data_IF_252639820580
#
_entry.id   IF_252639820580
#
_cell.length_a   1.000
_cell.length_b   1.000
_cell.length_c   1.000
_cell.angle_alpha   90.00
_cell.angle_beta   90.00
_cell.angle_gamma   90.00
#
_symmetry.space_group_name_H-M   'P 1'
#
loop_
_entity.id
_entity.type
_entity.pdbx_description
1 polymer ?
#
# COMPACT_ATOMS: atom_id res chain seq x y z
N UNK A 1 34.22 5.42 -8.47
CA UNK A 1 34.57 4.32 -7.93
C UNK A 1 33.45 4.63 -6.06
N UNK A 2 32.58 3.33 -6.35
CA UNK A 2 31.71 3.19 -5.08
C UNK A 2 31.60 1.07 -5.41
N UNK A 3 32.11 0.31 -5.76
CA UNK A 3 31.72 -1.08 -5.76
C UNK A 3 31.74 -1.43 -4.66
N UNK A 4 31.29 -2.55 -3.96
CA UNK A 4 31.09 -3.25 -2.57
C UNK A 4 30.48 -2.70 -1.45
N UNK A 5 29.36 -3.31 -1.05
CA UNK A 5 29.25 -4.00 -0.17
C UNK A 5 27.47 -4.86 -0.32
N UNK A 6 27.44 -5.66 -1.55
CA UNK A 6 26.56 -6.33 -1.58
C UNK A 6 26.50 -7.58 -1.51
N UNK A 7 26.14 -8.32 -0.27
CA UNK A 7 26.28 -9.45 0.00
C UNK A 7 25.35 -10.76 -1.46
N UNK A 8 26.01 -11.83 -1.73
CA UNK A 8 25.40 -12.50 -2.66
C UNK A 8 23.98 -12.86 -2.55
N UNK A 9 22.86 -12.60 -3.41
CA UNK A 9 21.61 -13.68 -2.99
C UNK A 9 21.91 -14.41 -3.48
N UNK A 10 20.76 -15.18 -3.34
CA UNK A 10 20.67 -16.92 -3.68
C UNK A 10 20.37 -17.11 -5.23
N UNK A 11 20.73 -18.31 -5.70
CA UNK A 11 20.55 -18.19 -7.02
C UNK A 11 18.83 -18.53 -7.50
N UNK A 12 18.40 -18.87 -6.71
CA UNK A 12 16.65 -18.23 -6.76
C UNK A 12 16.08 -17.28 -6.85
N UNK A 13 16.70 -16.87 -5.95
CA UNK A 13 16.10 -14.55 -6.23
C UNK A 13 17.07 -14.35 -7.11
N UNK A 14 18.13 -14.14 -7.20
CA UNK A 14 18.64 -14.24 -8.57
C UNK A 14 18.33 -14.36 -10.04
N UNK A 15 17.53 -15.98 -10.36
CA UNK A 15 16.62 -16.13 -11.41
C UNK A 15 15.71 -15.25 -11.32
N UNK A 16 14.60 -15.04 -9.97
CA UNK A 16 13.56 -14.05 -10.12
C UNK A 16 13.51 -12.61 -10.43
N UNK A 17 15.01 -12.26 -10.23
CA UNK A 17 15.06 -10.81 -10.84
C UNK A 17 15.62 -10.91 -12.14
N UNK A 18 16.04 -11.72 -13.08
CA UNK A 18 16.05 -12.09 -14.26
C UNK A 18 14.91 -12.38 -14.99
N UNK A 19 13.82 -12.96 -14.41
CA UNK A 19 12.95 -12.42 -15.15
C UNK A 19 11.98 -11.20 -14.98
N UNK A 20 11.81 -11.31 -13.83
CA UNK A 20 11.64 -9.41 -13.58
C UNK A 20 12.13 -8.46 -14.79
N UNK A 21 13.17 -8.28 -15.16
CA UNK A 21 14.18 -7.85 -16.02
C UNK A 21 13.82 -8.09 -17.74
N UNK A 22 13.53 -9.71 -17.28
CA UNK A 22 12.94 -10.08 -18.95
C UNK A 22 11.40 -9.72 -19.00
N UNK A 23 10.51 -9.80 -18.24
CA UNK A 23 9.55 -9.25 -18.33
C UNK A 23 9.67 -7.53 -18.23
N UNK A 24 10.11 -6.71 -17.77
CA UNK A 24 10.20 -5.66 -18.20
C UNK A 24 10.60 -4.66 -19.46
N UNK A 25 11.78 -5.52 -20.03
CA UNK A 25 12.64 -5.41 -20.92
C UNK A 25 11.59 -5.63 -22.25
N UNK A 26 10.71 -6.36 -22.37
CA UNK A 26 9.59 -6.67 -23.26
C UNK A 26 8.57 -5.62 -23.19
N UNK A 27 8.35 -4.49 -22.21
CA UNK A 27 7.59 -3.55 -22.24
C UNK A 27 8.65 -2.04 -22.65
N UNK A 28 8.22 -1.60 -23.92
CA UNK A 28 8.69 -0.49 -24.42
C UNK A 28 9.13 0.60 -23.44
N UNK A 29 7.46 1.05 -22.76
CA UNK A 29 7.76 2.48 -21.86
C UNK A 29 6.41 1.99 -20.54
N UNK A 30 6.76 2.19 -18.78
CA UNK A 30 5.99 1.85 -18.56
C UNK A 30 5.46 2.73 -17.61
N UNK A 31 4.09 2.80 -17.29
CA UNK A 31 3.46 3.93 -16.00
C UNK A 31 3.81 2.74 -14.63
N UNK A 32 4.32 3.32 -13.50
CA UNK A 32 4.25 2.16 -12.48
C UNK A 32 3.41 3.11 -11.40
N UNK A 33 2.03 2.33 -11.12
CA UNK A 33 1.52 2.35 -10.43
C UNK A 33 2.09 2.40 -8.88
N UNK A 34 2.46 3.50 -7.80
CA UNK A 34 3.70 4.09 -7.02
C UNK A 34 3.19 4.37 -5.87
N UNK A 35 3.18 3.52 -5.14
CA UNK A 35 2.45 3.93 -3.64
C UNK A 35 3.42 3.78 -2.70
N UNK A 36 4.63 3.84 -2.71
CA UNK A 36 5.70 4.09 -1.77
C UNK A 36 5.73 3.12 -0.69
N UNK A 37 5.11 2.00 -0.55
CA UNK A 37 5.17 0.43 -0.28
C UNK A 37 6.47 -0.59 -1.11
N UNK A 38 6.73 -1.19 -0.19
CA UNK A 38 8.30 -1.76 -0.91
C UNK A 38 7.95 -2.80 -2.23
N UNK A 39 6.81 -3.40 -2.24
CA UNK A 39 6.03 -3.74 -3.85
C UNK A 39 6.89 -3.01 -4.89
N UNK A 40 5.77 -1.53 -4.77
CA UNK A 40 6.06 -1.26 -6.03
C UNK A 40 7.26 -0.18 -6.23
N UNK A 41 8.01 -0.17 -5.21
CA UNK A 41 9.24 0.24 -4.82
C UNK A 41 10.04 -0.44 -5.85
N UNK A 42 10.09 -1.85 -5.61
CA UNK A 42 11.00 -2.83 -5.57
C UNK A 42 10.91 -2.92 -7.56
N UNK A 43 9.42 -3.01 -7.94
CA UNK A 43 8.79 -2.76 -9.41
C UNK A 43 9.55 -1.13 -9.80
N UNK A 44 9.09 0.00 -9.50
CA UNK A 44 9.34 0.97 -9.78
C UNK A 44 11.57 1.21 -10.20
N UNK A 45 12.08 0.76 -9.16
CA UNK A 45 13.04 0.66 -9.43
C UNK A 45 13.88 0.05 -10.30
N UNK A 46 13.52 -1.48 -10.26
CA UNK A 46 13.62 -2.56 -11.28
C UNK A 46 13.18 -2.14 -12.76
N UNK A 47 11.93 -1.16 -12.83
CA UNK A 47 11.42 -0.46 -14.39
C UNK A 47 12.69 0.73 -14.27
N UNK A 48 12.83 1.37 -13.41
CA UNK A 48 14.07 2.56 -13.93
C UNK A 48 15.66 1.68 -14.40
N UNK A 49 16.25 0.82 -13.77
CA UNK A 49 16.87 0.47 -13.55
C UNK A 49 17.29 -0.47 -14.99
N UNK A 50 16.01 -1.17 -15.71
CA UNK A 50 16.02 -1.81 -16.96
C UNK A 50 15.97 -0.78 -18.17
N UNK A 51 14.62 0.08 -17.76
CA UNK A 51 14.23 0.96 -19.10
C UNK A 51 15.42 2.13 -19.41
N UNK A 52 15.26 2.96 -18.31
CA UNK A 52 16.46 3.76 -17.95
C UNK A 52 15.12 4.68 -17.74
N UNK A 53 15.33 6.30 -17.43
CA UNK A 53 13.96 7.41 -16.91
C UNK A 53 13.04 7.85 -17.89
N UNK A 54 13.65 8.02 -19.54
CA UNK A 54 12.96 8.36 -20.18
C UNK A 54 11.72 7.41 -20.76
N UNK A 55 11.40 5.97 -20.63
CA UNK A 55 10.49 4.98 -20.38
C UNK A 55 9.74 4.57 -19.30
N UNK A 56 10.62 5.12 -17.90
CA UNK A 56 9.51 5.25 -16.78
C UNK A 56 9.10 6.33 -16.29
N UNK A 57 7.84 6.26 -15.91
CA UNK A 57 7.14 7.34 -15.14
C UNK A 57 6.20 6.87 -13.72
N UNK A 58 6.39 6.94 -12.77
CA UNK A 58 6.13 6.45 -11.42
C UNK A 58 4.79 7.25 -11.13
N UNK A 59 3.82 7.00 -10.93
CA UNK A 59 2.42 7.59 -10.43
C UNK A 59 1.99 7.01 -9.38
N UNK A 60 1.77 8.08 -8.53
CA UNK A 60 0.92 8.21 -7.24
C UNK A 60 0.08 8.34 -7.42
N UNK A 61 -1.53 8.05 -7.02
CA UNK A 61 -2.91 8.53 -6.48
C UNK A 61 -2.79 9.39 -5.27
N UNK A 62 -3.70 10.41 -5.73
CA UNK A 62 -3.71 11.66 -4.65
C UNK A 62 -5.02 11.51 -4.42
N UNK A 63 -5.74 11.11 -2.81
CA UNK A 63 -7.08 10.74 -2.83
C UNK A 63 -7.24 10.84 -1.31
N UNK A 64 -8.62 10.99 -1.32
CA UNK A 64 -9.24 11.37 0.23
C UNK A 64 -8.73 9.67 0.92
N UNK A 65 -8.49 8.85 0.50
CA UNK A 65 -8.00 7.51 1.34
C UNK A 65 -6.94 7.07 1.18
N UNK A 66 -6.09 8.42 0.81
CA UNK A 66 -4.34 7.86 0.96
C UNK A 66 -4.28 8.84 2.36
N UNK A 67 -3.28 8.14 3.26
CA UNK A 67 -2.95 8.38 4.33
C UNK A 67 -2.17 10.06 4.25
N UNK A 68 -2.11 10.90 5.60
CA UNK A 68 -1.58 12.06 5.37
C UNK A 68 0.30 11.92 5.79
N UNK A 69 1.25 11.91 4.73
CA UNK A 69 2.18 11.94 4.77
C UNK A 69 2.91 10.88 3.33
N UNK A 70 1.97 10.24 2.83
CA UNK A 70 2.42 9.05 1.99
C UNK A 70 2.26 10.34 1.07
N UNK A 71 1.90 10.67 0.07
CA UNK A 71 2.26 11.58 -1.30
C UNK A 71 3.64 11.85 -0.98
N UNK A 72 3.99 12.58 0.34
CA UNK A 72 5.75 13.50 0.47
C UNK A 72 6.12 12.35 0.31
N UNK A 73 6.26 10.98 0.79
CA UNK A 73 7.10 10.11 0.86
C UNK A 73 7.50 9.49 -0.33
N UNK A 74 6.60 9.44 -1.22
CA UNK A 74 6.28 8.83 -2.53
C UNK A 74 7.30 10.19 -3.34
N UNK A 75 6.90 10.97 -2.73
CA UNK A 75 7.58 12.67 -3.73
C UNK A 75 9.48 12.33 -3.47
N UNK A 76 9.40 12.27 -2.46
CA UNK A 76 10.81 12.08 -2.16
C UNK A 76 11.67 10.79 -2.01
N UNK A 77 10.79 9.59 -2.11
CA UNK A 77 11.93 8.54 -3.17
C UNK A 77 11.81 8.84 -4.24
N UNK A 78 10.76 9.04 -5.11
CA UNK A 78 11.30 9.22 -6.52
C UNK A 78 12.32 10.52 -7.04
N UNK A 79 12.57 11.38 -6.01
CA UNK A 79 13.30 12.25 -6.02
C UNK A 79 14.70 11.72 -5.81
N UNK A 80 14.78 11.05 -4.71
CA UNK A 80 16.13 10.37 -4.28
C UNK A 80 16.26 9.37 -5.32
N UNK A 81 15.84 8.65 -6.07
CA UNK A 81 16.43 8.36 -7.20
C UNK A 81 16.39 8.69 -8.55
N UNK A 82 16.15 10.14 -8.66
CA UNK A 82 15.96 10.55 -10.11
C UNK A 82 14.96 9.86 -10.78
N UNK A 83 13.72 9.21 -10.60
CA UNK A 83 12.88 8.33 -11.01
C UNK A 83 11.64 9.45 -11.45
N UNK A 84 11.03 9.49 -12.72
CA UNK A 84 10.30 10.55 -13.14
C UNK A 84 9.18 9.91 -12.29
N UNK A 85 8.61 11.17 -11.76
CA UNK A 85 6.98 10.81 -10.56
C UNK A 85 6.31 11.72 -11.05
N UNK A 86 5.11 11.45 -10.97
CA UNK A 86 3.66 12.92 -11.33
C UNK A 86 2.79 12.24 -10.21
N UNK A 87 1.58 12.63 -9.43
CA UNK A 87 0.82 12.69 -9.15
C UNK A 87 -0.39 12.80 -9.95
N UNK A 88 -1.28 12.25 -9.60
CA UNK A 88 -2.56 11.94 -10.22
C UNK A 88 -3.80 12.11 -8.97
N UNK A 89 -4.89 13.00 -9.30
CA UNK A 89 -6.13 13.00 -8.48
C UNK A 89 -7.16 11.49 -8.60
N UNK A 90 -7.53 10.97 -7.63
CA UNK A 90 -8.34 9.86 -8.18
C UNK A 90 -9.86 10.11 -7.03
N UNK A 91 -10.90 10.01 -7.60
CA UNK A 91 -11.76 9.87 -7.18
C UNK A 91 -12.70 9.27 -6.63
N UNK A 92 -12.16 7.86 -6.30
CA UNK A 92 -13.70 6.97 -5.70
C UNK A 92 -14.35 7.17 -4.91
N UNK A 93 -14.24 8.34 -3.78
CA UNK A 93 -15.17 8.54 -3.05
C UNK A 93 -16.50 9.58 -4.02
N UNK A 94 -16.45 9.66 -4.94
CA UNK A 94 -17.46 9.77 -6.18
C UNK A 94 -18.49 8.93 -6.64
N UNK A 95 -17.92 7.67 -6.39
CA UNK A 95 -18.40 6.32 -7.17
C UNK A 95 -19.34 6.04 -5.80
N UNK A 96 -20.66 5.72 -5.84
CA UNK A 96 -21.92 5.33 -5.03
C UNK A 96 -21.00 3.95 -4.87
N UNK A 97 -20.62 3.10 -5.54
CA UNK A 97 -20.19 1.44 -4.98
C UNK A 97 -19.12 1.54 -3.99
N UNK A 98 -17.96 2.75 -4.20
CA UNK A 98 -16.96 2.92 -3.06
C UNK A 98 -17.48 3.33 -2.04
N UNK A 99 -18.39 4.23 -1.66
CA UNK A 99 -18.92 4.70 -0.47
C UNK A 99 -19.78 3.58 0.15
N UNK A 100 -20.19 2.67 -0.08
CA UNK A 100 -21.47 1.47 0.61
C UNK A 100 -20.16 0.45 1.17
N UNK A 101 -18.49 1.03 0.99
CA UNK A 101 -17.77 -0.03 1.78
C UNK A 101 -17.68 -1.42 1.58
N UNK A 102 -18.48 -1.88 0.64
CA UNK A 102 -18.56 -3.66 0.13
C UNK A 102 -17.13 -4.37 0.22
N UNK A 103 -17.79 -5.36 0.14
CA UNK A 103 -16.59 -6.65 0.40
C UNK A 103 -15.63 -6.02 -1.05
N UNK A 104 -16.41 -5.60 -2.48
CA UNK A 104 -15.67 -4.86 -3.27
C UNK A 104 -14.90 -3.82 -3.53
N UNK A 105 -15.04 -2.90 -2.34
CA UNK A 105 -14.48 -1.38 -2.40
C UNK A 105 -13.30 -0.95 -2.95
N UNK A 106 -12.14 -2.43 -2.64
CA UNK A 106 -10.92 -2.20 -3.18
C UNK A 106 -11.02 -2.50 -4.72
N UNK A 107 -11.98 -3.10 -5.47
CA UNK A 107 -12.31 -2.92 -6.77
C UNK A 107 -12.91 -1.63 -6.98
N UNK A 108 -13.25 -1.26 -6.91
CA UNK A 108 -13.97 0.60 -6.69
C UNK A 108 -12.63 1.16 -6.92
N UNK A 109 -12.05 1.39 -5.73
CA UNK A 109 -10.73 1.85 -5.59
C UNK A 109 -9.40 1.85 -6.55
N UNK A 110 -9.93 0.22 -7.47
CA UNK A 110 -8.71 0.25 -8.25
C UNK A 110 -8.76 0.60 -9.42
N UNK A 111 -10.39 0.64 -9.88
CA UNK A 111 -10.70 0.84 -11.02
C UNK A 111 -10.37 2.58 -11.00
N UNK A 112 -11.01 3.02 -9.64
CA UNK A 112 -10.86 4.89 -9.92
C UNK A 112 -9.02 5.17 -10.12
N UNK A 113 -8.42 4.17 -9.71
CA UNK A 113 -6.88 4.60 -9.93
C UNK A 113 -6.36 4.08 -11.53
N UNK A 114 -6.95 3.06 -12.26
CA UNK A 114 -6.94 2.90 -13.70
C UNK A 114 -7.84 3.93 -14.54
N UNK A 115 -9.02 4.66 -14.46
CA UNK A 115 -9.20 5.41 -14.67
C UNK A 115 -8.20 6.81 -14.75
N UNK A 116 -7.42 7.05 -13.91
CA UNK A 116 -6.22 7.72 -13.80
C UNK A 116 -5.31 7.64 -14.69
N UNK A 117 -4.77 6.18 -14.67
CA UNK A 117 -3.45 5.65 -15.30
C UNK A 117 -3.66 5.37 -16.10
N UNK A 118 -4.25 5.06 -17.40
CA UNK A 118 -5.01 5.09 -18.59
C UNK A 118 -4.13 5.80 -19.56
N UNK A 119 -5.38 7.33 -19.03
CA UNK A 119 -5.07 8.51 -19.97
C UNK A 119 -3.38 8.82 -20.15
N UNK A 120 -2.72 9.01 -18.95
CA UNK A 120 -1.12 8.83 -18.53
C UNK A 120 -0.83 7.91 -19.92
N UNK A 121 -0.67 6.91 -19.34
CA UNK A 121 -0.09 5.39 -20.21
C UNK A 121 -0.57 5.69 -21.72
N UNK A 122 -1.80 6.01 -22.33
CA UNK A 122 -2.16 6.16 -23.54
C UNK A 122 -1.26 7.13 -24.26
N UNK A 123 -0.83 8.71 -23.69
CA UNK A 123 -0.21 9.52 -24.09
C UNK A 123 1.39 9.38 -23.89
N UNK A 124 1.53 8.45 -23.34
CA UNK A 124 3.43 8.18 -23.17
C UNK A 124 3.94 6.71 -23.96
N UNK A 125 2.55 6.13 -25.12
CA UNK A 125 2.30 4.82 -25.32
C UNK A 125 2.93 4.11 -24.49
N UNK A 126 2.41 3.68 -23.23
CA UNK A 126 3.37 2.83 -21.78
C UNK A 126 1.98 1.90 -21.71
N UNK A 127 2.78 1.04 -21.02
CA UNK A 127 1.65 -0.12 -19.82
C UNK A 127 1.44 0.66 -18.73
N UNK A 128 1.22 0.47 -18.31
CA UNK A 128 0.57 0.37 -17.05
C UNK A 128 0.59 -1.32 -16.42
N UNK A 129 1.75 -0.91 -15.04
CA UNK A 129 2.34 -2.49 -14.25
C UNK A 129 2.13 -1.74 -12.63
N UNK A 130 1.98 -3.10 -12.11
CA UNK A 130 1.12 -2.45 -10.53
C UNK A 130 2.28 -4.13 -10.00
N UNK A 131 2.42 -3.22 -8.45
CA UNK A 131 3.10 -3.87 -7.24
C UNK A 131 2.14 -5.30 -6.81
N UNK A 132 1.85 -5.65 -7.88
CA UNK A 132 1.45 -7.23 -7.34
C UNK A 132 2.17 -8.81 -6.94
N UNK A 133 2.15 -9.09 -6.29
CA UNK A 133 3.33 -10.03 -5.70
C UNK A 133 2.66 -11.37 -5.45
N UNK A 134 3.38 -12.80 -5.23
CA UNK A 134 3.00 -14.27 -5.18
C UNK A 134 2.04 -14.35 -4.35
N UNK A 135 2.29 -13.80 -3.06
CA UNK A 135 1.28 -14.04 -2.38
C UNK A 135 0.30 -13.54 -2.02
N UNK A 136 -0.16 -12.39 -3.38
CA UNK A 136 -1.42 -11.87 -3.28
C UNK A 136 -2.49 -12.41 -4.18
N UNK A 137 -2.11 -13.47 -4.87
CA UNK A 137 -2.97 -14.52 -5.54
C UNK A 137 -3.75 -15.78 -4.70
N UNK A 138 -3.19 -15.80 -3.50
CA UNK A 138 -4.12 -17.06 -3.03
C UNK A 138 -5.33 -16.10 -2.46
N UNK A 139 -6.07 -15.14 -2.76
CA UNK A 139 -6.83 -14.16 -1.70
C UNK A 139 -7.94 -13.73 -2.41
N UNK A 140 -8.80 -13.18 -1.65
CA UNK A 140 -10.58 -12.36 -2.37
C UNK A 140 -9.61 -10.88 -2.75
N UNK A 141 -9.43 -11.02 -4.14
CA UNK A 141 -8.88 -9.16 -4.10
C UNK A 141 -9.43 -8.30 -5.39
N UNK A 142 -10.47 -8.03 -5.02
CA UNK A 142 -11.27 -7.61 -5.96
C UNK A 142 -10.39 -6.35 -6.43
N UNK A 143 -9.69 -5.97 -5.60
CA UNK A 143 -8.74 -4.91 -6.52
C UNK A 143 -8.27 -5.26 -7.66
N UNK A 144 -7.42 -6.51 -7.65
CA UNK A 144 -6.28 -6.51 -8.54
C UNK A 144 -7.03 -7.28 -9.96
N UNK A 145 -8.53 -7.93 -9.75
CA UNK A 145 -9.57 -8.30 -11.05
C UNK A 145 -9.85 -6.95 -11.70
N UNK A 146 -10.29 -5.55 -11.08
CA UNK A 146 -10.24 -4.13 -11.79
C UNK A 146 -9.03 -3.96 -12.75
N UNK A 147 -8.01 -4.03 -11.51
CA UNK A 147 -6.43 -3.88 -12.62
C UNK A 147 -6.77 -4.59 -13.77
N UNK A 148 -6.15 -6.10 -13.47
CA UNK A 148 -6.56 -6.75 -14.76
C UNK A 148 -7.47 -6.27 -16.16
N UNK A 149 -8.37 -6.37 -15.28
CA UNK A 149 -9.39 -5.96 -16.69
C UNK A 149 -9.56 -4.85 -17.40
N UNK A 150 -8.84 -3.64 -16.83
CA UNK A 150 -8.39 -2.59 -17.28
C UNK A 150 -7.04 -2.51 -18.09
N UNK A 151 -6.28 -3.87 -17.91
CA UNK A 151 -5.09 -4.22 -18.77
C UNK A 151 -4.05 -3.83 -17.96
N UNK A 152 -3.69 -3.57 -16.53
CA UNK A 152 -2.27 -3.45 -15.86
C UNK A 152 -1.93 -4.86 -16.04
N UNK A 153 -0.71 -4.84 -16.03
CA UNK A 153 0.18 -5.91 -15.69
C UNK A 153 1.02 -5.81 -14.80
N UNK A 154 1.45 -7.10 -13.87
CA UNK A 154 2.21 -8.12 -12.77
C UNK A 154 3.14 -8.49 -13.29
N UNK A 155 4.45 -7.58 -13.10
CA UNK A 155 5.73 -8.51 -13.45
C UNK A 155 6.24 -8.85 -12.66
N UNK A 156 6.43 -8.48 -10.86
CA UNK A 156 6.45 -9.13 -10.09
C UNK A 156 5.68 -10.30 -9.92
N UNK A 157 4.50 -10.75 -10.39
CA UNK A 157 4.05 -12.20 -10.32
C UNK A 157 4.59 -13.27 -11.19
N UNK A 158 4.66 -12.51 -12.80
CA UNK A 158 5.75 -12.75 -13.83
C UNK A 158 6.91 -13.41 -13.15
N UNK A 159 7.55 -12.78 -12.95
CA UNK A 159 8.97 -13.35 -12.05
C UNK A 159 9.23 -14.37 -10.83
N UNK A 160 7.63 -14.42 -10.02
CA UNK A 160 7.54 -16.25 -9.27
C UNK A 160 8.18 -14.91 -7.75
N UNK A 161 7.92 -13.96 -8.30
CA UNK A 161 8.28 -13.01 -6.49
C UNK A 161 6.88 -12.96 -5.23
N UNK A 162 7.70 -13.12 -4.40
CA UNK A 162 6.68 -13.31 -2.97
C UNK A 162 7.62 -11.73 -2.18
N UNK A 163 6.91 -11.70 -1.17
CA UNK A 163 6.84 -10.56 -0.04
C UNK A 163 8.62 -10.76 0.51
N UNK A 164 8.99 -11.98 0.70
CA UNK A 164 10.48 -12.34 1.10
C UNK A 164 11.31 -11.58 -0.07
N UNK A 165 11.02 -12.35 -0.66
CA UNK A 165 11.85 -12.10 -2.34
C UNK A 165 11.82 -10.86 -2.33
N UNK A 166 10.98 -9.93 -2.57
CA UNK A 166 10.64 -8.75 -2.64
C UNK A 166 11.82 -7.75 -1.52
N UNK A 167 11.40 -8.11 -0.52
CA UNK A 167 12.30 -7.44 0.76
C UNK A 167 13.77 -7.84 0.59
N UNK A 168 13.99 -8.86 0.22
CA UNK A 168 15.41 -9.16 0.24
C UNK A 168 16.24 -8.52 -1.39
N UNK A 169 15.33 -8.41 -2.01
CA UNK A 169 16.23 -7.52 -3.41
C UNK A 169 16.06 -6.13 -2.74
N UNK A 170 14.64 -5.46 -2.40
CA UNK A 170 14.93 -4.79 -1.91
C UNK A 170 16.19 -4.09 -0.96
N UNK A 171 16.57 -5.18 -0.06
CA UNK A 171 17.48 -4.86 1.24
C UNK A 171 18.55 -4.96 0.15
N UNK A 172 18.78 -5.84 -0.43
CA UNK A 172 20.18 -5.90 -1.83
C UNK A 172 20.29 -4.78 -2.32
N UNK A 173 19.60 -3.50 -2.83
CA UNK A 173 19.75 -2.84 -3.63
C UNK A 173 20.06 -1.11 -2.77
N UNK A 174 19.96 -1.69 -0.94
CA UNK A 174 20.04 -0.73 -0.40
C UNK A 174 18.67 0.06 0.01
N UNK A 175 17.40 -0.13 -0.78
CA UNK A 175 16.39 0.82 -0.56
C UNK A 175 15.82 0.92 0.77
N UNK A 176 15.64 1.92 1.01
CA UNK A 176 15.24 2.16 2.35
C UNK A 176 13.49 1.95 2.83
N UNK A 177 12.85 1.36 2.13
CA UNK A 177 11.67 1.10 2.29
C UNK A 177 11.83 -0.22 2.07
N UNK A 178 12.85 -0.97 1.99
CA UNK A 178 12.59 -2.35 2.40
C UNK A 178 12.02 -3.17 3.71
N UNK A 179 11.82 -2.53 5.14
CA UNK A 179 11.32 -2.80 5.96
C UNK A 179 9.91 -2.62 6.43
N UNK A 180 9.11 -1.05 5.52
CA UNK A 180 8.76 0.06 5.94
C UNK A 180 7.30 -1.24 6.17
N UNK A 181 6.55 -1.27 7.01
CA UNK A 181 5.20 -1.53 7.22
C UNK A 181 3.87 -1.41 5.85
N UNK A 182 3.47 -1.88 5.31
CA UNK A 182 2.52 -2.10 4.37
C UNK A 182 1.50 -1.19 4.83
N UNK A 183 1.16 -0.01 4.38
CA UNK A 183 0.21 1.10 4.31
C UNK A 183 -1.07 0.89 3.44
N UNK A 184 -1.95 -0.04 3.94
CA UNK A 184 -3.79 0.28 3.15
C UNK A 184 -4.13 1.45 3.32
N UNK A 185 -5.48 1.50 2.61
CA UNK A 185 -6.02 2.77 2.47
C UNK A 185 -6.60 3.15 3.67
N UNK A 186 -6.90 4.24 4.05
CA UNK A 186 -7.61 4.84 4.91
C UNK A 186 -8.87 4.11 5.02
N UNK A 187 -9.95 3.76 4.31
CA UNK A 187 -10.88 2.75 3.94
C UNK A 187 -11.26 1.28 4.72
N UNK A 188 -10.10 0.97 4.44
CA UNK A 188 -9.68 -0.38 5.38
C UNK A 188 -9.58 -0.22 7.05
N UNK A 189 -9.38 0.87 7.68
CA UNK A 189 -10.03 1.40 9.06
C UNK A 189 -11.30 1.08 9.57
N UNK A 190 -12.08 1.27 8.55
CA UNK A 190 -13.69 1.45 8.55
C UNK A 190 -14.12 0.25 8.24
N UNK A 191 -15.21 -0.63 9.11
CA UNK A 191 -15.71 -2.17 9.04
C UNK A 191 -16.52 -1.50 7.54
N UNK A 192 -16.64 -3.17 6.92
CA UNK A 192 -17.29 -3.72 6.08
C UNK A 192 -19.25 -3.00 5.60
N UNK A 193 -19.28 -2.50 4.97
CA UNK A 193 -21.09 -1.75 5.15
C UNK A 193 -21.09 -0.60 5.70
N UNK A 194 -20.39 -0.02 6.14
CA UNK A 194 -20.05 1.47 7.35
C UNK A 194 -20.17 2.39 5.85
N UNK A 195 -20.87 3.10 5.74
CA UNK A 195 -20.61 4.42 4.71
C UNK A 195 -19.08 5.47 4.86
N UNK A 196 -18.55 4.65 3.61
CA UNK A 196 -17.22 5.84 3.64
C UNK A 196 -17.75 7.11 3.87
N UNK A 197 -17.13 8.16 4.31
CA UNK A 197 -17.08 9.95 3.60
C UNK A 197 -15.38 10.17 4.06
N UNK A 198 -14.99 11.68 2.91
CA UNK A 198 -14.14 11.85 3.32
C UNK A 198 -13.94 12.50 4.98
N UNK A 199 -15.17 13.24 5.80
CA UNK A 199 -15.12 13.06 7.09
C UNK A 199 -14.40 11.99 7.68
N UNK A 200 -14.95 10.91 7.64
CA UNK A 200 -14.44 9.69 8.46
C UNK A 200 -13.27 9.58 8.08
N UNK A 201 -12.85 9.74 6.60
CA UNK A 201 -11.15 8.95 6.22
C UNK A 201 -10.30 10.13 7.18
N UNK A 202 -10.87 11.26 7.17
CA UNK A 202 -9.77 12.46 7.94
C UNK A 202 -9.98 11.85 9.44
N UNK A 203 -11.03 11.75 10.07
CA UNK A 203 -10.96 11.39 11.59
C UNK A 203 -10.01 9.92 12.01
N UNK A 204 -10.49 8.86 11.25
CA UNK A 204 -9.21 8.16 11.05
C UNK A 204 -7.80 8.49 10.80
N UNK A 205 -7.28 9.03 9.84
CA UNK A 205 -6.35 9.63 9.42
C UNK A 205 -5.43 10.64 10.42
N UNK A 206 -6.21 11.79 11.04
CA UNK A 206 -5.88 12.31 12.46
C UNK A 206 -5.34 11.33 13.73
N UNK A 207 -6.70 10.27 13.99
CA UNK A 207 -6.60 9.21 14.68
C UNK A 207 -5.03 8.46 14.49
N UNK A 208 -4.86 7.92 13.49
CA UNK A 208 -3.41 7.17 13.43
C UNK A 208 -2.19 8.28 13.45
N UNK A 209 -2.61 9.65 12.60
CA UNK A 209 -1.62 10.45 12.96
C UNK A 209 -1.31 10.58 14.55
N UNK A 210 -1.96 11.09 15.56
CA UNK A 210 -1.81 11.46 16.78
C UNK A 210 -1.51 9.53 17.47
N UNK A 211 -1.69 8.88 17.24
CA UNK A 211 -1.25 7.36 17.79
C UNK A 211 0.50 7.56 17.69
N UNK A 212 0.49 7.33 16.47
CA UNK A 212 1.97 7.59 15.52
C UNK A 212 2.85 8.47 16.77
N UNK A 213 2.28 9.42 17.01
CA UNK A 213 3.14 10.54 17.40
C UNK A 213 3.53 10.39 19.28
N UNK A 214 3.23 8.79 19.79
CA UNK A 214 3.75 8.05 20.45
C UNK A 214 5.23 7.07 20.47
N UNK A 215 5.47 6.96 19.03
CA UNK A 215 6.56 6.30 18.97
C UNK A 215 6.19 4.73 18.40
N UNK A 216 5.04 4.39 18.03
CA UNK A 216 4.54 3.21 17.41
C UNK A 216 5.42 2.74 16.04
N UNK A 217 5.46 1.65 16.03
CA UNK A 217 6.64 1.23 14.67
C UNK A 217 5.28 1.64 13.49
N UNK A 218 4.26 0.41 13.86
CA UNK A 218 3.14 0.37 12.92
C UNK A 218 1.39 0.75 13.60
N UNK A 219 0.63 1.60 13.13
CA UNK A 219 -0.49 1.47 13.69
C UNK A 219 -1.73 1.49 12.79
N UNK A 220 -3.14 0.85 13.35
CA UNK A 220 -4.24 0.89 12.83
C UNK A 220 -5.17 1.51 13.78
N UNK A 221 -5.87 2.61 13.51
CA UNK A 221 -6.84 2.97 14.49
C UNK A 221 -8.15 2.76 13.64
N UNK A 222 -9.09 1.66 14.07
CA UNK A 222 -10.34 1.06 13.24
C UNK A 222 -11.09 1.99 14.19
N UNK A 223 -12.26 2.42 13.27
CA UNK A 223 -13.38 3.54 13.48
C UNK A 223 -14.62 2.68 13.85
N UNK A 224 -15.51 2.53 15.17
CA UNK A 224 -16.41 2.34 15.44
C UNK A 224 -17.37 3.10 15.99
N UNK A 225 -17.95 4.04 15.10
CA UNK A 225 -19.03 4.97 15.34
C UNK A 225 -18.29 5.96 16.78
N UNK A 226 -18.75 5.73 17.46
CA UNK A 226 -17.83 6.72 19.13
C UNK A 226 -16.44 5.87 19.52
N UNK A 227 -16.17 4.94 18.89
CA UNK A 227 -15.20 4.20 19.36
C UNK A 227 -13.78 3.75 18.45
N UNK A 228 -12.86 4.52 19.34
CA UNK A 228 -11.59 3.93 18.48
C UNK A 228 -10.87 2.84 19.06
N UNK A 229 -10.52 1.96 18.17
CA UNK A 229 -9.82 0.74 18.26
C UNK A 229 -8.25 0.38 17.98
N UNK A 230 -7.38 0.66 18.90
CA UNK A 230 -6.27 1.00 18.36
C UNK A 230 -5.54 -0.02 18.21
N UNK A 231 -4.63 -0.81 17.21
CA UNK A 231 -4.03 -2.09 16.99
C UNK A 231 -2.79 -1.53 16.90
N UNK A 232 -2.07 -2.12 17.58
CA UNK A 232 0.09 -1.95 17.25
C UNK A 232 0.47 -3.16 17.16
N UNK A 233 1.66 -3.48 17.03
CA UNK A 233 2.39 -4.69 17.10
C UNK A 233 2.37 -5.33 18.41
N UNK A 234 2.15 -6.98 18.27
CA UNK A 234 2.21 -7.65 19.39
C UNK A 234 3.16 -7.06 20.40
N UNK A 235 4.33 -6.71 20.24
CA UNK A 235 5.41 -6.43 21.05
C UNK A 235 5.18 -5.09 21.44
N UNK A 236 4.82 -4.16 20.97
CA UNK A 236 4.25 -2.72 21.75
C UNK A 236 2.93 -2.58 22.22
N UNK A 237 2.07 -4.16 22.93
CA UNK A 237 1.00 -3.93 23.45
C UNK A 237 1.28 -3.53 24.75
N UNK A 238 2.36 -3.59 25.25
CA UNK A 238 3.11 -3.00 26.58
C UNK A 238 2.79 -1.57 26.47
N UNK A 239 3.38 -1.31 25.68
CA UNK A 239 4.08 0.42 26.03
C UNK A 239 2.82 1.33 25.17
N UNK A 240 1.49 0.61 24.74
CA UNK A 240 0.37 1.34 24.19
C UNK A 240 -0.35 1.35 25.74
N UNK A 241 -0.24 -0.19 26.43
CA UNK A 241 -1.10 0.38 28.02
C UNK A 241 -0.55 1.02 29.23
N UNK A 242 0.43 1.15 28.67
CA UNK A 242 1.75 2.10 29.84
C UNK A 242 1.71 3.48 29.52
N UNK A 243 1.18 4.02 28.18
CA UNK A 243 0.75 4.88 27.70
C UNK A 243 -0.76 5.51 27.56
N UNK A 244 -1.75 4.65 28.01
CA UNK A 244 -2.68 4.23 27.57
C UNK A 244 -3.72 5.64 28.03
N UNK A 245 -3.48 6.64 29.33
CA UNK A 245 -3.86 8.08 29.60
C UNK A 245 -4.27 8.95 28.95
N UNK A 246 -2.71 8.89 27.64
CA UNK A 246 -2.28 9.78 27.06
C UNK A 246 -3.06 9.20 25.44
N UNK A 247 -3.30 8.29 25.10
CA UNK A 247 -3.66 7.89 24.28
C UNK A 247 -5.43 8.01 24.21
N UNK A 248 -5.78 8.06 25.28
CA UNK A 248 -7.30 8.02 25.37
C UNK A 248 -7.60 9.59 25.68
N UNK A 249 -6.46 10.67 26.20
CA UNK A 249 -6.95 12.20 26.03
C UNK A 249 -6.59 12.29 24.98
N UNK A 250 -5.72 12.12 23.91
CA UNK A 250 -5.42 12.19 22.36
C UNK A 250 -6.66 11.80 21.12
N UNK A 251 -7.29 10.87 21.67
CA UNK A 251 -8.41 10.31 20.59
C UNK A 251 -9.67 10.79 21.33
N UNK A 252 -10.09 11.21 22.32
CA UNK A 252 -11.25 11.85 23.05
C UNK A 252 -10.84 12.78 22.63
N UNK A 253 -9.59 13.99 22.35
CA UNK A 253 -9.95 15.06 21.55
C UNK A 253 -10.09 15.42 20.26
N UNK A 254 -9.95 13.96 19.39
CA UNK A 254 -10.45 14.41 18.18
C UNK A 254 -12.21 13.76 18.23
N UNK A 255 -12.53 13.50 19.27
CA UNK A 255 -14.33 13.01 19.20
C UNK A 255 -14.45 11.84 19.52
N UNK A 256 -13.39 10.49 19.76
CA UNK A 256 -14.00 9.20 20.38
C UNK A 256 -14.42 9.41 21.67
N UNK A 257 -15.79 8.72 21.73
CA UNK A 257 -16.10 8.52 23.30
C UNK A 257 -15.65 7.29 23.84
N UNK A 258 -15.05 6.42 23.23
CA UNK A 258 -14.63 5.17 23.24
C UNK A 258 -12.92 4.75 22.99
N UNK A 259 -12.02 4.71 23.82
CA UNK A 259 -10.96 4.52 23.09
C UNK A 259 -10.69 3.21 23.56
N UNK A 260 -9.84 1.93 22.69
CA UNK A 260 -9.51 0.10 23.16
C UNK A 260 -8.71 0.14 22.48
N UNK A 261 -7.75 -0.74 23.07
CA UNK A 261 -7.14 -1.61 22.52
C UNK A 261 -7.41 -3.23 21.69
N UNK A 262 -6.71 -3.48 20.39
CA UNK A 262 -7.13 -5.10 20.29
C UNK A 262 -5.98 -5.81 20.88
N UNK A 263 -6.05 -6.72 21.41
CA UNK A 263 -5.51 -7.33 22.75
C UNK A 263 -4.27 -8.10 21.71
N UNK A 264 -5.33 -8.45 20.09
CA UNK A 264 -4.56 -9.91 19.66
C UNK A 264 -3.66 -8.63 18.49
N UNK A 265 -3.47 -7.46 18.91
CA UNK A 265 -2.89 -6.42 17.98
C UNK A 265 -3.08 -6.34 16.65
N UNK A 266 -1.70 -5.70 16.17
CA UNK A 266 -2.40 -5.47 13.97
C UNK A 266 -1.90 -6.98 13.41
N UNK A 267 -2.85 -6.85 12.83
CA UNK A 267 -2.58 -8.10 12.17
C UNK A 267 -3.17 -7.85 10.35
N UNK A 268 -2.55 -8.26 9.65
CA UNK A 268 -3.12 -8.36 7.65
C UNK A 268 -4.41 -8.69 8.33
N UNK A 269 -5.36 -7.67 6.89
CA UNK A 269 -6.65 -8.64 6.77
C UNK A 269 -7.65 -8.70 7.72
N UNK A 270 -7.70 -7.83 9.20
CA UNK A 270 -8.30 -8.34 10.69
C UNK A 270 -10.10 -8.00 10.05
N UNK A 271 -9.93 -7.07 9.25
CA UNK A 271 -11.37 -6.86 9.02
C UNK A 271 -12.56 -7.94 7.93
N UNK A 272 -11.24 -8.80 7.09
CA UNK A 272 -11.70 -9.51 6.19
C UNK A 272 -12.68 -11.03 6.75
N UNK A 273 -11.91 -11.22 8.49
CA UNK A 273 -13.10 -12.32 8.74
C UNK A 273 -14.32 -11.97 9.07
N UNK A 274 -14.98 -10.47 9.55
CA UNK A 274 -16.41 -10.09 9.17
C UNK A 274 -17.22 -10.60 7.98
N UNK A 275 -16.42 -10.86 6.74
CA UNK A 275 -16.85 -11.08 5.12
C UNK A 275 -16.98 -12.38 5.01
N UNK A 276 -15.57 -13.18 5.39
CA UNK A 276 -15.51 -14.81 5.15
C UNK A 276 -16.34 -15.51 5.56
N UNK A 277 -17.05 -16.44 5.38
CA UNK A 277 -18.10 -17.80 6.30
C UNK A 277 -16.86 -18.31 7.07
N UNK A 278 -17.69 -18.70 8.00
CA UNK A 278 -17.09 -19.19 9.39
C UNK A 278 -16.54 -20.45 9.09
N UNK A 279 -15.14 -20.28 9.38
CA UNK A 279 -14.65 -21.79 9.30
C UNK A 279 -13.41 -21.22 7.46
N UNK A 280 -13.45 -20.06 7.04
CA UNK A 280 -11.78 -20.11 6.35
C UNK A 280 -10.99 -20.08 6.89
N UNK A 281 -10.21 -20.78 6.98
CA UNK A 281 -8.37 -20.42 7.22
C UNK A 281 -7.87 -19.80 6.34
N UNK A 282 -6.77 -18.62 6.94
CA UNK A 282 -5.86 -17.56 6.21
C UNK A 282 -4.77 -18.22 6.01
#
# INVERSE_FOLDING_TARGET
MQQQKNGQISGDLYECEQRLSESLQKLSCVVVAFSGGVDSALLAYSALACLGPDKVLAVTADSDSLAQGELEHCRTTAALWGLPWLSVQTREITNPAYLVNGADRCFWCKDALMDALNPVAIQRRASVVLGVNVDDLGDHRPGQLAAQERGALFPLVEAGLDKASIRALALHYGLEVWDRPAMPCLASRIPYGTAVSVALLRSVDRAEAAVRGFGFSDVRVRHYGETARIEVPVSELAAAVAQSEQLVAALTALGFSYVTLDLAGLRSGNLNQAVLPIGSSI
#
